data_IF_477780583478
#
_entry.id   IF_477780583478
#
_cell.length_a   1.000
_cell.length_b   1.000
_cell.length_c   1.000
_cell.angle_alpha   90.00
_cell.angle_beta   90.00
_cell.angle_gamma   90.00
#
_symmetry.space_group_name_H-M   'P 1'
#
loop_
_entity.id
_entity.type
_entity.pdbx_description
1 polymer ?
#
# COMPACT_ATOMS: atom_id res chain seq x y z
N UNK A 1 -25.74 3.57 7.52
CA UNK A 1 -25.62 2.39 6.32
C UNK A 1 -23.65 3.46 6.27
N UNK A 2 -22.71 2.87 6.68
CA UNK A 2 -21.24 2.94 6.54
C UNK A 2 -21.08 2.74 4.85
N UNK A 3 -21.28 4.00 3.88
CA UNK A 3 -20.84 3.55 2.37
C UNK A 3 -19.35 2.82 2.43
N UNK A 4 -19.05 2.15 1.87
CA UNK A 4 -17.60 1.79 1.53
C UNK A 4 -17.06 2.94 0.86
N UNK A 5 -15.58 3.21 1.26
CA UNK A 5 -15.01 4.31 0.40
C UNK A 5 -15.04 3.55 -0.93
N UNK A 6 -15.35 4.04 -1.66
CA UNK A 6 -14.69 4.00 -3.52
C UNK A 6 -12.95 4.18 -3.37
N UNK A 7 -12.47 3.18 -3.96
CA UNK A 7 -10.82 3.42 -4.11
C UNK A 7 -10.62 3.88 -5.30
N UNK A 8 -9.54 5.39 -4.98
CA UNK A 8 -9.13 6.12 -5.56
C UNK A 8 -7.93 5.85 -6.30
N UNK A 9 -7.41 4.73 -6.24
CA UNK A 9 -6.78 4.36 -7.26
C UNK A 9 -6.98 3.17 -7.32
N UNK A 10 -6.43 2.49 -9.23
CA UNK A 10 -6.83 1.70 -9.61
C UNK A 10 -5.50 0.14 -10.01
N UNK A 11 -6.28 -1.11 -10.27
CA UNK A 11 -4.89 -1.64 -11.01
C UNK A 11 -4.20 -1.36 -11.79
N UNK A 12 -2.65 -1.66 -11.77
CA UNK A 12 -1.84 -1.34 -13.16
C UNK A 12 -1.41 0.26 -12.73
N UNK A 13 -2.23 1.02 -11.89
CA UNK A 13 -1.71 2.17 -11.49
C UNK A 13 -0.39 2.71 -10.88
N UNK A 14 0.27 3.73 -11.46
CA UNK A 14 1.78 3.49 -10.74
C UNK A 14 1.65 4.76 -10.29
N UNK A 15 2.38 4.33 -8.56
CA UNK A 15 2.09 4.94 -7.27
C UNK A 15 3.58 5.26 -7.16
N UNK A 16 3.69 6.09 -5.95
CA UNK A 16 4.82 7.16 -4.99
C UNK A 16 4.72 6.65 -3.87
N UNK A 17 5.27 6.10 -2.97
CA UNK A 17 5.32 6.48 -1.78
C UNK A 17 5.69 7.80 -1.16
N UNK A 18 4.69 8.52 0.07
CA UNK A 18 4.66 9.86 0.35
C UNK A 18 5.14 9.91 1.59
N UNK A 19 5.33 8.12 2.33
CA UNK A 19 6.23 8.14 3.68
C UNK A 19 6.95 6.80 3.78
N UNK A 20 8.26 6.51 4.44
CA UNK A 20 8.70 5.81 4.79
C UNK A 20 7.58 4.52 5.03
N UNK A 21 7.48 3.80 4.64
CA UNK A 21 6.72 2.06 4.79
C UNK A 21 7.70 1.07 5.83
N UNK A 22 6.92 1.14 6.65
CA UNK A 22 8.21 0.04 7.83
C UNK A 22 6.97 -1.12 7.97
N UNK A 23 7.20 -2.03 8.77
CA UNK A 23 7.11 -3.55 8.75
C UNK A 23 6.12 -3.28 10.18
N UNK A 24 4.69 -3.29 10.14
CA UNK A 24 4.14 -3.35 11.07
C UNK A 24 3.95 -4.57 12.00
N UNK A 25 4.29 -5.53 11.04
CA UNK A 25 4.14 -7.19 11.81
C UNK A 25 3.96 -7.68 10.56
N UNK A 26 3.08 -7.35 9.66
CA UNK A 26 2.24 -8.11 8.75
C UNK A 26 3.15 -8.92 7.47
N UNK A 27 4.44 -8.23 7.59
CA UNK A 27 4.98 -8.40 6.60
C UNK A 27 6.20 -9.97 6.77
N UNK A 28 5.91 -10.68 5.90
CA UNK A 28 6.76 -11.67 6.38
C UNK A 28 7.96 -11.82 5.86
N UNK A 29 9.44 -12.15 6.72
CA UNK A 29 10.59 -11.79 6.28
C UNK A 29 11.14 -10.57 6.28
N UNK A 30 11.04 -9.68 6.97
CA UNK A 30 11.15 -8.96 7.94
C UNK A 30 10.82 -8.39 9.22
N UNK A 31 11.89 -7.82 10.43
CA UNK A 31 11.81 -7.65 11.94
C UNK A 31 10.21 -6.28 11.58
N UNK A 32 9.79 -6.20 12.44
CA UNK A 32 8.43 -5.42 12.72
C UNK A 32 9.31 -3.70 13.14
N UNK A 33 9.06 -2.99 12.52
CA UNK A 33 9.91 -1.74 12.45
C UNK A 33 10.56 -1.27 11.61
N UNK A 34 11.02 -2.23 10.61
CA UNK A 34 11.56 -2.86 9.67
C UNK A 34 11.32 -1.83 8.47
N UNK A 35 12.47 -0.92 7.84
CA UNK A 35 12.21 0.49 6.28
C UNK A 35 11.86 -1.32 5.52
N UNK A 36 10.71 -0.95 4.67
CA UNK A 36 10.32 -1.98 3.98
C UNK A 36 10.61 -1.01 2.54
N UNK A 37 9.83 0.30 2.25
CA UNK A 37 10.10 0.83 1.01
C UNK A 37 10.82 2.32 1.93
N UNK A 38 11.52 3.14 1.19
CA UNK A 38 11.85 4.86 1.39
C UNK A 38 10.80 5.23 1.19
N UNK A 39 10.56 6.56 1.82
CA UNK A 39 9.39 7.75 1.08
C UNK A 39 10.14 7.67 -0.47
N UNK A 40 9.17 8.39 -1.54
CA UNK A 40 9.42 8.32 -2.75
C UNK A 40 9.83 6.80 -3.52
N UNK A 41 9.68 5.63 -2.73
CA UNK A 41 9.61 4.53 -3.86
C UNK A 41 8.60 4.41 -4.82
N UNK A 42 9.05 4.33 -5.99
CA UNK A 42 7.92 3.64 -6.70
C UNK A 42 7.80 2.62 -7.01
N UNK A 43 6.15 2.01 -7.21
CA UNK A 43 5.85 1.03 -7.33
C UNK A 43 4.23 0.76 -8.28
N UNK A 44 3.68 -0.32 -8.21
CA UNK A 44 2.39 -0.52 -9.00
C UNK A 44 1.38 -1.00 -8.20
N UNK A 45 0.29 -0.46 -8.62
CA UNK A 45 -0.46 -1.29 -7.90
C UNK A 45 -1.17 -2.81 -8.22
N UNK A 46 -0.86 -3.76 -7.48
CA UNK A 46 -1.30 -5.28 -8.30
C UNK A 46 -2.33 -5.64 -7.34
N UNK A 47 -3.22 -4.73 -6.51
CA UNK A 47 -4.46 -5.13 -6.11
C UNK A 47 -4.87 -4.38 -5.03
N UNK A 48 -6.33 -3.94 -4.89
CA UNK A 48 -7.04 -3.05 -4.74
C UNK A 48 -7.96 -4.09 -3.52
N UNK A 49 -7.62 -4.37 -2.21
CA UNK A 49 -8.71 -4.58 -1.19
C UNK A 49 -9.55 -3.59 -0.33
N UNK A 50 -10.12 -4.02 0.18
CA UNK A 50 -11.05 -2.91 1.24
C UNK A 50 -10.81 -3.97 2.34
N UNK A 51 -10.25 -3.24 3.84
CA UNK A 51 -10.20 -3.46 4.73
C UNK A 51 -11.61 -3.25 6.08
N UNK A 52 -12.26 -5.06 5.60
CA UNK A 52 -13.22 -4.70 5.67
C UNK A 52 -14.03 -4.19 7.23
N UNK A 53 -13.27 -4.36 8.39
CA UNK A 53 -13.54 -4.15 9.68
C UNK A 53 -13.42 -2.28 9.70
N UNK A 54 -12.41 -1.72 9.04
CA UNK A 54 -12.24 -0.26 8.75
C UNK A 54 -12.83 0.19 7.59
N UNK A 55 -13.66 -0.36 6.77
CA UNK A 55 -14.33 -0.09 5.61
C UNK A 55 -13.10 1.13 4.84
N UNK A 56 -11.87 1.14 4.79
CA UNK A 56 -11.21 1.68 4.33
C UNK A 56 -10.53 0.45 2.88
N UNK A 57 -10.20 1.69 1.84
CA UNK A 57 -9.40 0.81 0.41
C UNK A 57 -7.92 0.45 1.20
N UNK A 58 -6.94 -0.50 0.98
CA UNK A 58 -5.92 -0.72 1.41
C UNK A 58 -5.46 -1.44 -0.26
N UNK A 59 -4.23 -0.65 -0.68
CA UNK A 59 -3.93 -0.63 -1.96
C UNK A 59 -2.01 -2.34 -2.01
N UNK A 60 -2.72 -2.67 -2.11
CA UNK A 60 -1.63 -3.89 -2.70
C UNK A 60 -0.81 -3.06 -3.75
N UNK A 61 0.82 -2.86 -3.52
CA UNK A 61 1.71 -2.55 -4.24
C UNK A 61 2.85 -3.26 -4.36
N UNK A 62 3.33 -3.69 -5.40
CA UNK A 62 4.49 -4.22 -5.74
C UNK A 62 5.43 -3.19 -5.78
N UNK A 63 6.57 -3.31 -5.35
CA UNK A 63 7.85 -2.27 -5.10
C UNK A 63 8.72 -3.28 -5.91
N UNK A 64 10.05 -2.89 -6.92
CA UNK A 64 10.55 -3.62 -7.47
C UNK A 64 9.59 -5.03 -7.97
N UNK A 65 10.92 -6.63 -8.05
CA UNK A 65 10.53 -7.51 -8.41
C UNK A 65 9.80 -8.42 -7.44
N UNK A 66 9.56 -8.68 -6.19
CA UNK A 66 9.30 -9.41 -4.92
C UNK A 66 8.84 -8.64 -3.79
N UNK A 67 8.59 -7.71 -3.69
CA UNK A 67 8.20 -7.02 -2.67
C UNK A 67 7.04 -6.35 -2.29
N UNK A 68 5.72 -6.60 -2.35
CA UNK A 68 4.07 -6.13 -2.13
C UNK A 68 3.83 -5.75 -1.10
N UNK A 69 3.58 -4.74 -0.84
CA UNK A 69 3.17 -4.11 0.60
C UNK A 69 2.47 -3.40 0.06
N UNK A 70 1.27 -3.52 1.66
CA UNK A 70 -0.53 -3.10 1.56
C UNK A 70 -0.33 -1.77 1.97
N UNK A 71 -0.15 -0.43 1.08
CA UNK A 71 -0.83 0.85 1.63
C UNK A 71 -1.86 1.06 1.90
N UNK A 72 -2.14 2.62 2.22
CA UNK A 72 -3.05 3.46 2.68
C UNK A 72 -2.82 4.56 1.79
N UNK A 73 -4.39 5.18 1.10
CA UNK A 73 -4.67 5.93 0.04
C UNK A 73 -4.00 6.96 0.66
N UNK A 74 -3.31 7.13 1.98
CA UNK A 74 -2.63 8.80 2.10
C UNK A 74 -1.14 7.99 2.44
N UNK A 75 -0.52 6.90 2.00
CA UNK A 75 0.32 6.68 1.90
C UNK A 75 0.98 6.85 0.71
N UNK A 76 0.76 6.69 -0.30
CA UNK A 76 0.81 6.64 -1.66
C UNK A 76 0.23 7.90 -2.52
N UNK A 77 0.62 8.17 -3.34
CA UNK A 77 0.10 9.54 -4.61
C UNK A 77 0.61 8.34 -5.97
N UNK A 78 -0.46 8.94 -6.69
CA UNK A 78 -0.24 9.08 -8.70
C UNK A 78 1.55 9.35 -8.68
N UNK A 79 2.39 8.34 -9.42
CA UNK A 79 3.34 9.11 -10.05
C UNK A 79 3.04 9.83 -11.40
#
# INVERSE_FOLDING_TARGET
MFEPRLPKYQWGQRVRTTVDLVNDGTFPGAPKEALLVPEGGLGEIVNVGTHTEANMPVYLVEFGERLVVGCLEEEITPA
#
